data_IF_861557666461
#
_entry.id   IF_861557666461
#
_cell.length_a   1.000
_cell.length_b   1.000
_cell.length_c   1.000
_cell.angle_alpha   90.00
_cell.angle_beta   90.00
_cell.angle_gamma   90.00
#
_symmetry.space_group_name_H-M   'P 1'
#
loop_
_entity.id
_entity.type
_entity.pdbx_description
1 polymer ?
#
# COMPACT_ATOMS: atom_id res chain seq x y z
N UNK A 1 -27.32 24.86 31.31
CA UNK A 1 -27.81 23.61 30.79
C UNK A 1 -27.27 22.35 30.67
N UNK A 2 -25.65 22.15 31.36
CA UNK A 2 -25.33 20.89 31.04
C UNK A 2 -25.45 20.02 31.90
N UNK A 3 -25.88 20.42 33.02
CA UNK A 3 -27.04 19.56 33.85
C UNK A 3 -28.06 18.49 33.57
N UNK A 4 -28.96 19.24 33.01
CA UNK A 4 -30.15 18.88 32.42
C UNK A 4 -29.72 17.31 31.46
N UNK A 5 -28.52 18.28 30.80
CA UNK A 5 -28.12 17.19 29.61
C UNK A 5 -27.55 15.86 29.63
N UNK A 6 -26.72 15.86 30.97
CA UNK A 6 -26.12 14.86 31.56
C UNK A 6 -27.14 13.82 32.02
N UNK A 7 -28.29 14.29 33.02
CA UNK A 7 -29.58 13.19 33.27
C UNK A 7 -30.08 12.84 32.39
N UNK A 8 -30.14 13.13 31.15
CA UNK A 8 -30.80 12.53 30.01
C UNK A 8 -29.78 11.48 29.52
N UNK A 9 -28.42 11.96 29.49
CA UNK A 9 -27.81 11.02 29.09
C UNK A 9 -27.64 9.60 30.12
N UNK A 10 -27.09 9.70 31.22
CA UNK A 10 -27.38 8.51 32.39
C UNK A 10 -29.02 7.77 32.06
N UNK A 11 -29.90 8.63 32.30
CA UNK A 11 -31.20 8.22 31.77
C UNK A 11 -31.45 7.20 30.80
N UNK A 12 -30.91 7.54 29.33
CA UNK A 12 -30.85 6.90 28.46
C UNK A 12 -29.83 5.33 28.33
N UNK A 13 -28.72 5.87 28.92
CA UNK A 13 -27.64 4.68 29.38
C UNK A 13 -28.35 3.60 30.09
N UNK A 14 -28.69 3.97 31.11
CA UNK A 14 -29.47 2.78 32.52
C UNK A 14 -30.95 2.56 31.52
N UNK A 15 -31.49 3.08 31.20
CA UNK A 15 -32.40 2.21 30.19
C UNK A 15 -32.28 1.19 29.27
N UNK A 16 -31.15 1.46 28.28
CA UNK A 16 -30.19 0.56 27.58
C UNK A 16 -29.88 -0.74 28.30
N UNK A 17 -29.23 -0.33 29.28
CA UNK A 17 -28.88 -1.56 30.25
C UNK A 17 -29.68 -2.45 30.81
N UNK A 18 -31.04 -1.91 31.22
CA UNK A 18 -32.22 -2.39 31.47
C UNK A 18 -32.89 -3.47 30.37
N UNK A 19 -32.95 -2.37 28.92
CA UNK A 19 -33.21 -3.49 27.75
C UNK A 19 -32.27 -4.57 27.28
N UNK A 20 -30.88 -4.29 27.36
CA UNK A 20 -30.14 -5.81 27.06
C UNK A 20 -29.99 -6.58 28.06
N UNK A 21 -30.43 -6.55 29.07
CA UNK A 21 -31.01 -7.85 30.28
C UNK A 21 -32.21 -8.64 29.67
N UNK A 22 -33.31 -7.58 29.54
CA UNK A 22 -34.58 -7.91 29.13
C UNK A 22 -34.77 -8.79 27.78
N UNK A 23 -34.54 -8.58 27.07
CA UNK A 23 -33.97 -9.34 25.22
C UNK A 23 -33.19 -9.57 24.90
N UNK A 24 -32.68 -10.98 25.39
CA UNK A 24 -31.06 -11.38 24.99
C UNK A 24 -30.57 -11.82 23.84
N UNK A 25 -31.86 -12.16 22.68
CA UNK A 25 -31.85 -12.30 21.00
C UNK A 25 -31.72 -11.24 20.40
N UNK A 26 -32.75 -9.95 20.88
CA UNK A 26 -32.68 -8.60 19.90
C UNK A 26 -31.80 -7.63 20.56
N UNK A 27 -31.31 -7.82 21.73
CA UNK A 27 -30.26 -6.96 22.06
C UNK A 27 -28.56 -7.51 21.89
N UNK A 28 -28.72 -8.24 21.23
CA UNK A 28 -27.25 -8.45 20.24
C UNK A 28 -27.38 -7.60 18.81
N UNK A 29 -28.31 -7.32 18.11
CA UNK A 29 -28.12 -6.45 16.97
C UNK A 29 -28.39 -5.45 17.17
N UNK A 30 -29.00 -4.75 18.36
CA UNK A 30 -29.12 -3.58 19.23
C UNK A 30 -28.24 -2.66 19.47
N UNK A 31 -27.38 -3.81 19.88
CA UNK A 31 -25.51 -3.62 20.24
C UNK A 31 -24.86 -3.02 19.45
N UNK A 32 -24.97 -3.77 18.17
CA UNK A 32 -24.34 -3.18 16.85
C UNK A 32 -24.24 -1.74 16.55
N UNK A 33 -25.45 -1.31 16.93
CA UNK A 33 -25.92 0.18 16.50
C UNK A 33 -26.36 1.09 17.49
N UNK A 34 -26.33 1.19 18.78
CA UNK A 34 -26.00 1.46 19.75
C UNK A 34 -25.07 2.00 20.87
N UNK A 35 -23.71 0.79 20.36
CA UNK A 35 -22.44 1.63 21.05
C UNK A 35 -22.29 2.53 19.86
N UNK A 36 -21.98 2.71 18.63
CA UNK A 36 -21.52 3.82 18.02
C UNK A 36 -22.40 4.99 18.10
N UNK A 37 -23.78 5.14 18.29
CA UNK A 37 -24.42 5.85 19.04
C UNK A 37 -23.65 6.62 20.36
N UNK A 38 -23.72 5.71 21.63
CA UNK A 38 -23.05 6.21 22.38
C UNK A 38 -21.73 6.71 22.76
N UNK A 39 -21.29 6.29 21.82
CA UNK A 39 -19.85 6.30 21.70
C UNK A 39 -19.49 8.00 20.81
N UNK A 40 -20.08 8.33 20.02
CA UNK A 40 -20.88 9.98 19.63
C UNK A 40 -21.31 10.79 20.53
N UNK A 41 -22.38 10.50 21.11
CA UNK A 41 -22.60 11.00 22.19
C UNK A 41 -22.47 11.49 23.31
N UNK A 42 -20.89 10.23 23.88
CA UNK A 42 -20.57 10.68 24.92
C UNK A 42 -18.76 11.36 24.75
N UNK A 43 -18.95 11.15 23.54
CA UNK A 43 -17.78 12.12 22.59
C UNK A 43 -17.78 13.77 22.43
N UNK A 44 -19.28 14.13 21.77
CA UNK A 44 -19.99 15.41 22.37
C UNK A 44 -20.09 15.94 23.55
N UNK A 45 -20.53 15.27 24.32
CA UNK A 45 -20.36 15.56 25.94
C UNK A 45 -19.04 15.72 26.39
N UNK A 46 -18.16 15.03 25.91
CA UNK A 46 -16.34 15.39 26.43
C UNK A 46 -16.44 16.49 25.94
N UNK A 47 -16.31 16.78 24.03
CA UNK A 47 -16.38 17.90 24.11
C UNK A 47 -17.08 19.15 24.44
N UNK A 48 -18.58 19.23 24.46
CA UNK A 48 -19.13 20.38 25.35
C UNK A 48 -18.65 20.84 26.99
N UNK A 49 -18.23 19.78 27.34
CA UNK A 49 -17.65 20.01 28.84
C UNK A 49 -17.01 21.13 28.92
N UNK A 50 -15.77 21.68 28.17
CA UNK A 50 -14.83 22.55 28.68
C UNK A 50 -15.20 23.80 28.48
N UNK A 51 -16.09 24.83 29.32
CA UNK A 51 -15.98 26.03 29.24
C UNK A 51 -17.05 26.78 30.82
N UNK A 52 -16.48 27.00 32.03
CA UNK A 52 -16.93 27.56 32.90
C UNK A 52 -15.17 28.31 33.70
N UNK A 53 -15.44 29.57 33.52
CA UNK A 53 -14.40 30.78 33.41
C UNK A 53 -13.45 30.49 34.06
N UNK A 54 -12.40 31.63 33.12
CA UNK A 54 -11.80 32.57 33.22
C UNK A 54 -10.83 33.08 32.60
N UNK A 55 -11.47 34.15 31.91
CA UNK A 55 -11.09 35.44 31.29
C UNK A 55 -9.74 36.16 30.62
N UNK A 56 -9.71 36.24 29.54
CA UNK A 56 -8.88 37.59 28.47
C UNK A 56 -8.08 37.20 27.87
N UNK A 57 -8.10 37.36 26.61
CA UNK A 57 -7.04 37.66 25.66
C UNK A 57 -6.66 36.94 24.35
N UNK A 58 -6.77 37.03 23.48
CA UNK A 58 -5.93 37.04 22.19
C UNK A 58 -5.64 35.89 21.02
N UNK A 59 -6.65 35.95 20.44
CA UNK A 59 -6.24 35.15 18.90
C UNK A 59 -5.51 34.08 19.38
N UNK A 60 -6.71 33.06 18.21
CA UNK A 60 -6.60 31.84 17.49
C UNK A 60 -4.72 31.42 17.25
N UNK A 61 -4.43 30.37 18.37
CA UNK A 61 -3.17 29.54 17.85
C UNK A 61 -3.79 28.06 18.40
N UNK A 62 -4.73 27.22 17.36
CA UNK A 62 -4.84 26.09 16.85
C UNK A 62 -3.20 25.30 16.76
N UNK A 63 -2.58 25.26 17.54
CA UNK A 63 -1.39 24.32 17.60
C UNK A 63 -0.46 24.63 19.11
N UNK A 64 0.07 23.29 19.27
CA UNK A 64 1.24 23.78 20.27
C UNK A 64 0.67 23.99 21.69
N UNK A 65 0.53 22.98 22.62
CA UNK A 65 0.50 22.78 24.10
C UNK A 65 -0.60 21.68 24.59
N UNK A 66 -0.18 20.57 24.62
CA UNK A 66 0.09 19.95 25.85
C UNK A 66 0.58 18.19 25.52
N UNK A 67 1.56 18.19 25.17
CA UNK A 67 2.75 16.92 25.07
C UNK A 67 2.90 15.73 25.81
N UNK A 68 2.67 15.98 27.05
CA UNK A 68 3.55 16.13 28.32
C UNK A 68 2.78 14.80 29.42
N UNK A 69 1.47 14.39 28.67
CA UNK A 69 0.64 13.29 29.67
C UNK A 69 -0.09 12.70 29.64
N UNK A 70 -0.08 12.04 27.94
CA UNK A 70 -0.28 11.14 27.26
C UNK A 70 0.21 9.89 27.08
N UNK A 71 -0.03 8.38 27.35
CA UNK A 71 0.38 7.58 27.65
C UNK A 71 1.06 6.89 26.08
N UNK A 72 2.83 6.64 25.61
CA UNK A 72 3.49 6.57 24.16
C UNK A 72 2.51 5.45 23.77
N UNK A 73 1.45 4.44 24.00
CA UNK A 73 0.63 4.02 22.92
C UNK A 73 0.07 4.30 22.40
N UNK A 74 -0.94 5.77 22.37
CA UNK A 74 -2.01 6.22 21.78
C UNK A 74 -1.26 7.09 20.33
N UNK A 75 -0.13 7.53 20.72
CA UNK A 75 0.61 8.70 19.49
C UNK A 75 1.64 7.03 18.45
N UNK A 76 1.36 5.86 18.95
CA UNK A 76 1.79 5.35 17.93
C UNK A 76 1.27 4.64 17.19
N UNK A 77 -0.14 4.30 17.69
CA UNK A 77 -1.60 3.95 17.27
C UNK A 77 -2.01 5.04 15.81
N UNK A 78 -2.39 6.54 16.76
CA UNK A 78 -2.81 6.99 15.15
C UNK A 78 -1.70 6.82 13.35
N UNK A 79 -0.47 7.19 14.40
CA UNK A 79 0.83 7.25 13.13
C UNK A 79 0.94 5.84 12.22
N UNK A 80 0.47 4.92 12.93
CA UNK A 80 0.87 3.85 12.50
C UNK A 80 -0.48 3.65 11.42
N UNK A 81 -1.59 4.29 12.03
CA UNK A 81 -3.11 4.41 11.42
C UNK A 81 -2.99 5.14 9.93
N UNK A 82 -2.86 6.27 10.32
CA UNK A 82 -2.28 7.35 9.07
C UNK A 82 -1.28 7.13 8.25
N UNK A 83 -0.34 6.27 8.73
CA UNK A 83 0.84 5.54 7.65
C UNK A 83 -0.13 4.43 6.95
N UNK A 84 -0.80 3.39 7.34
CA UNK A 84 -1.52 2.46 6.96
C UNK A 84 -2.25 3.01 6.05
N UNK A 85 -3.10 4.27 6.40
CA UNK A 85 -3.93 4.79 5.50
C UNK A 85 -3.82 5.66 3.92
N UNK A 86 -2.24 6.14 4.03
CA UNK A 86 -1.38 6.59 2.88
C UNK A 86 -1.26 5.68 2.11
N UNK A 87 -0.69 4.70 2.63
CA UNK A 87 -0.28 3.63 1.58
C UNK A 87 -1.66 2.81 0.81
N UNK A 88 -2.37 2.75 1.62
CA UNK A 88 -3.60 2.16 1.02
C UNK A 88 -4.48 3.37 -0.18
N UNK A 89 -4.15 4.55 0.14
CA UNK A 89 -5.05 5.81 -0.49
C UNK A 89 -3.69 5.33 -2.01
N UNK A 90 -2.43 5.20 -1.96
CA UNK A 90 -1.49 5.64 -2.75
C UNK A 90 -1.54 3.80 -3.54
N UNK A 91 -1.67 2.48 -3.00
CA UNK A 91 -2.44 2.02 -4.17
C UNK A 91 -3.41 1.91 -4.67
N UNK A 92 -4.69 2.50 -4.35
CA UNK A 92 -5.62 2.48 -4.97
C UNK A 92 -5.31 4.00 -6.24
N UNK A 93 -4.89 4.99 -6.07
CA UNK A 93 -4.11 5.71 -7.03
C UNK A 93 -3.17 5.20 -8.14
N UNK A 94 -2.31 4.38 -7.42
CA UNK A 94 -1.36 3.79 -8.12
C UNK A 94 -2.04 2.81 -9.18
N UNK A 95 -3.20 2.30 -9.11
CA UNK A 95 -4.21 1.19 -9.31
C UNK A 95 -5.20 1.93 -10.37
N UNK A 96 -5.21 2.82 -10.00
CA UNK A 96 -6.52 3.83 -11.16
C UNK A 96 -5.74 3.77 -12.13
N UNK A 97 -4.38 4.90 -11.85
CA UNK A 97 -3.62 5.29 -12.99
C UNK A 97 -2.97 4.11 -13.86
N UNK A 98 -2.41 2.98 -14.05
CA UNK A 98 -2.14 1.56 -14.76
C UNK A 98 -3.43 1.21 -14.74
N UNK A 99 -4.56 1.01 -14.25
CA UNK A 99 -5.21 0.30 -14.50
C UNK A 99 -6.59 0.96 -16.30
N UNK A 100 -6.15 2.39 -15.53
CA UNK A 100 -6.75 3.46 -16.69
C UNK A 100 -7.17 2.76 -18.10
N UNK A 101 -6.30 2.65 -18.72
CA UNK A 101 -6.25 1.98 -20.27
C UNK A 101 -7.03 0.84 -20.43
N UNK A 102 -6.62 -0.44 -19.59
CA UNK A 102 -7.24 -1.66 -19.49
C UNK A 102 -8.49 -1.54 -19.29
N UNK A 103 -9.71 -0.64 -18.03
CA UNK A 103 -10.33 -0.16 -18.25
C UNK A 103 -11.72 0.12 -18.94
N UNK A 104 -10.77 0.83 -20.04
CA UNK A 104 -11.04 1.57 -20.97
C UNK A 104 -11.87 0.77 -21.91
N UNK A 105 -10.42 -0.40 -21.86
CA UNK A 105 -10.67 -1.96 -22.99
C UNK A 105 -11.82 -2.12 -22.90
N UNK A 106 -12.19 -2.49 -21.29
CA UNK A 106 -12.65 -3.30 -20.97
C UNK A 106 -14.47 -2.76 -21.37
N UNK A 107 -14.67 -1.31 -20.81
CA UNK A 107 -15.65 -1.04 -21.24
C UNK A 107 -16.08 -0.63 -23.18
N UNK A 108 -15.16 -0.58 -23.69
CA UNK A 108 -15.00 -0.80 -25.21
C UNK A 108 -15.75 -2.28 -25.54
N UNK A 109 -15.36 -2.97 -25.06
CA UNK A 109 -15.65 -4.24 -25.32
C UNK A 109 -16.50 -4.90 -24.72
N UNK A 110 -17.24 -4.56 -23.52
CA UNK A 110 -18.36 -4.41 -23.09
C UNK A 110 -19.67 -4.02 -24.08
N UNK A 111 -19.47 -2.74 -24.75
CA UNK A 111 -20.14 -1.85 -25.66
C UNK A 111 -20.67 -2.78 -26.38
N UNK A 112 -19.11 -3.58 -27.34
CA UNK A 112 -19.62 -4.43 -28.57
C UNK A 112 -20.35 -5.73 -28.05
N UNK A 113 -20.01 -6.42 -26.73
CA UNK A 113 -20.52 -7.35 -26.43
C UNK A 113 -22.29 -6.98 -26.40
N UNK A 114 -22.55 -5.80 -25.89
CA UNK A 114 -24.26 -5.30 -25.43
C UNK A 114 -24.94 -4.85 -26.97
N UNK A 115 -24.14 -4.52 -28.23
CA UNK A 115 -24.71 -4.84 -29.34
C UNK A 115 -24.83 -6.01 -30.13
N UNK A 116 -23.54 -6.34 -29.79
CA UNK A 116 -23.81 -8.47 -30.43
C UNK A 116 -24.91 -8.99 -30.27
N UNK A 117 -25.33 -8.77 -28.99
CA UNK A 117 -26.43 -9.31 -27.93
C UNK A 117 -27.69 -9.04 -28.40
N UNK A 118 -27.81 -7.66 -28.91
CA UNK A 118 -28.94 -6.45 -29.14
C UNK A 118 -29.17 -7.36 -30.71
N UNK A 119 -28.07 -7.73 -31.42
CA UNK A 119 -28.22 -8.42 -32.83
C UNK A 119 -28.92 -9.48 -33.00
N UNK A 120 -28.25 -10.34 -31.93
CA UNK A 120 -28.27 -11.67 -31.51
C UNK A 120 -30.36 -12.01 -31.39
N UNK A 121 -30.99 -10.74 -30.84
CA UNK A 121 -32.00 -11.11 -30.28
C UNK A 121 -32.91 -11.26 -31.73
N UNK A 122 -32.61 -10.20 -32.58
CA UNK A 122 -33.34 -10.35 -34.12
C UNK A 122 -32.55 -10.72 -35.19
N UNK A 123 -31.59 -11.74 -35.32
CA UNK A 123 -30.98 -12.34 -36.30
C UNK A 123 -31.67 -14.03 -37.10
N UNK A 124 -31.00 -14.24 -37.54
CA UNK A 124 -31.12 -15.31 -38.57
C UNK A 124 -30.69 -16.43 -38.05
N UNK A 125 -31.14 -18.20 -38.33
CA UNK A 125 -30.33 -18.99 -37.79
C UNK A 125 -29.03 -18.78 -37.76
N UNK A 126 -27.92 -18.51 -39.37
CA UNK A 126 -26.75 -18.55 -39.69
C UNK A 126 -26.16 -17.34 -38.82
N UNK A 127 -26.73 -16.28 -38.61
CA UNK A 127 -26.05 -14.96 -38.40
C UNK A 127 -26.01 -15.24 -36.47
N UNK A 128 -27.16 -15.88 -35.93
CA UNK A 128 -27.43 -15.95 -34.56
C UNK A 128 -26.01 -17.60 -33.90
N UNK A 129 -25.61 -18.15 -34.94
CA UNK A 129 -24.07 -18.80 -34.41
C UNK A 129 -22.69 -17.84 -34.97
N UNK A 130 -22.47 -16.91 -35.47
CA UNK A 130 -21.43 -15.95 -35.97
C UNK A 130 -21.80 -14.86 -34.73
N UNK A 131 -22.57 -14.15 -34.53
CA UNK A 131 -23.05 -13.44 -33.06
C UNK A 131 -22.91 -14.32 -31.65
N UNK A 132 -23.10 -15.40 -31.51
CA UNK A 132 -22.64 -16.33 -30.50
C UNK A 132 -21.10 -16.19 -30.37
N UNK A 133 -20.54 -16.40 -31.57
CA UNK A 133 -19.30 -17.09 -31.36
C UNK A 133 -18.43 -15.93 -31.15
N UNK A 134 -18.72 -14.40 -32.11
CA UNK A 134 -18.20 -13.08 -31.59
C UNK A 134 -18.32 -12.71 -29.97
N UNK A 135 -19.97 -13.48 -29.60
CA UNK A 135 -19.78 -12.82 -28.06
C UNK A 135 -18.90 -13.90 -27.06
N UNK A 136 -18.87 -15.04 -27.68
CA UNK A 136 -17.98 -15.55 -26.57
C UNK A 136 -16.08 -15.66 -26.99
N UNK A 137 -16.15 -15.18 -28.21
CA UNK A 137 -14.39 -14.27 -28.58
C UNK A 137 -14.29 -13.08 -27.67
N UNK A 138 -15.20 -12.34 -27.49
CA UNK A 138 -15.60 -10.57 -26.51
C UNK A 138 -15.03 -11.30 -25.15
N UNK A 139 -15.77 -12.14 -24.57
CA UNK A 139 -16.04 -12.35 -22.96
C UNK A 139 -14.58 -13.50 -23.06
N UNK A 140 -13.94 -14.07 -23.43
CA UNK A 140 -12.57 -14.19 -23.72
C UNK A 140 -11.54 -13.28 -23.47
N UNK A 141 -11.65 -12.15 -24.59
CA UNK A 141 -11.01 -10.70 -24.31
C UNK A 141 -11.10 -9.90 -23.07
N UNK A 142 -12.49 -10.02 -22.66
CA UNK A 142 -12.68 -9.27 -21.33
C UNK A 142 -11.97 -9.95 -19.97
N UNK A 143 -12.19 -11.31 -19.85
CA UNK A 143 -11.09 -12.14 -19.08
C UNK A 143 -10.00 -11.86 -19.27
N UNK A 144 -9.02 -11.78 -19.95
CA UNK A 144 -7.90 -11.67 -20.57
C UNK A 144 -7.21 -10.12 -19.83
N UNK A 145 -8.16 -9.02 -19.79
CA UNK A 145 -8.08 -8.03 -19.18
C UNK A 145 -7.89 -7.51 -18.17
N UNK A 146 -9.26 -8.40 -17.25
CA UNK A 146 -9.37 -8.83 -16.34
C UNK A 146 -8.07 -9.11 -15.56
N UNK A 147 -7.63 -10.60 -16.34
CA UNK A 147 -6.46 -11.15 -15.47
C UNK A 147 -5.06 -10.03 -15.52
N UNK A 148 -5.02 -9.33 -16.86
CA UNK A 148 -3.94 -8.14 -16.80
C UNK A 148 -4.20 -7.75 -15.68
N UNK A 149 -5.28 -6.97 -15.15
CA UNK A 149 -5.59 -6.11 -14.02
C UNK A 149 -5.65 -6.49 -12.46
N UNK A 150 -5.77 -7.82 -12.45
CA UNK A 150 -5.26 -8.44 -11.33
C UNK A 150 -4.14 -8.43 -11.14
N UNK A 151 -3.12 -9.03 -11.83
CA UNK A 151 -1.58 -9.11 -12.36
C UNK A 151 -0.95 -7.90 -12.10
N UNK A 152 -1.29 -6.96 -12.49
CA UNK A 152 -1.25 -5.23 -12.20
C UNK A 152 -1.26 -4.72 -10.70
N UNK A 153 -2.21 -5.33 -9.66
CA UNK A 153 -3.04 -5.60 -8.75
C UNK A 153 -1.82 -6.20 -7.96
N UNK A 154 -1.14 -7.30 -7.74
CA UNK A 154 -0.26 -8.61 -7.14
C UNK A 154 0.76 -8.04 -7.29
N UNK A 155 1.59 -7.40 -8.42
CA UNK A 155 2.84 -6.81 -8.59
C UNK A 155 2.88 -5.27 -7.84
N UNK A 156 1.55 -4.37 -7.30
CA UNK A 156 1.48 -3.58 -6.54
C UNK A 156 1.63 -3.74 -5.15
N UNK A 157 0.99 -4.48 -4.49
CA UNK A 157 1.02 -4.88 -3.30
C UNK A 157 2.23 -5.72 -3.05
N UNK A 158 2.77 -6.45 -4.10
CA UNK A 158 4.55 -6.44 -3.86
C UNK A 158 5.66 -5.00 -3.82
N UNK A 159 5.00 -4.61 -4.02
CA UNK A 159 6.25 -3.42 -4.42
C UNK A 159 5.67 -2.90 -3.70
N UNK A 160 4.50 -2.55 -2.83
CA UNK A 160 4.34 -1.98 -1.27
C UNK A 160 4.55 -2.75 -0.65
N UNK A 161 4.08 -3.69 -0.19
CA UNK A 161 4.90 -4.50 0.85
C UNK A 161 6.47 -4.51 0.89
N UNK A 162 7.23 -4.42 -0.13
CA UNK A 162 8.88 -3.85 -0.31
C UNK A 162 9.18 -2.30 0.35
N UNK A 163 7.94 -1.76 0.19
CA UNK A 163 8.20 0.06 0.48
C UNK A 163 8.18 -0.21 2.00
N UNK A 164 6.84 -0.71 2.10
CA UNK A 164 6.46 -1.37 4.32
C UNK A 164 7.41 -1.67 4.74
N UNK A 165 8.39 -2.92 4.52
CA UNK A 165 9.26 -3.37 4.69
C UNK A 165 10.59 -2.67 4.46
N UNK A 166 11.15 -1.53 3.60
CA UNK A 166 11.67 -0.51 3.90
C UNK A 166 11.93 0.40 4.85
N UNK A 167 10.07 0.95 4.79
CA UNK A 167 9.77 2.11 5.65
C UNK A 167 9.90 1.51 7.60
N UNK A 168 9.86 0.33 7.56
CA UNK A 168 10.13 -0.88 8.55
C UNK A 168 11.59 -0.89 9.01
N UNK A 169 12.41 -0.77 7.94
CA UNK A 169 13.94 -1.65 8.34
C UNK A 169 14.75 -0.72 9.60
N UNK A 170 15.94 -1.41 9.77
CA UNK A 170 16.96 -0.59 10.91
C UNK A 170 17.31 0.90 10.36
N UNK A 171 16.86 1.13 8.83
CA UNK A 171 17.05 2.32 8.75
C UNK A 171 16.34 3.73 9.47
N UNK A 172 14.84 3.12 9.27
CA UNK A 172 13.80 4.18 10.05
C UNK A 172 14.07 3.84 11.67
N UNK A 173 14.47 2.97 12.34
CA UNK A 173 15.01 2.00 13.38
C UNK A 173 16.35 3.11 13.66
N UNK A 174 17.26 3.42 12.78
CA UNK A 174 18.53 3.92 13.09
C UNK A 174 18.18 5.82 13.22
N UNK A 175 17.28 5.79 12.43
CA UNK A 175 16.82 7.16 12.11
C UNK A 175 16.22 7.68 13.29
N UNK A 176 15.09 6.89 13.85
CA UNK A 176 14.63 6.69 15.35
C UNK A 176 15.34 7.35 16.24
N UNK A 177 16.16 5.92 16.47
CA UNK A 177 17.67 6.13 17.56
C UNK A 177 18.43 7.23 17.77
N UNK A 178 18.76 7.57 16.72
CA UNK A 178 19.88 9.28 16.03
C UNK A 178 18.62 10.47 16.71
N UNK A 179 17.05 10.26 15.80
CA UNK A 179 16.47 11.72 16.86
C UNK A 179 16.64 11.54 18.11
N UNK A 180 16.18 9.71 19.12
CA UNK A 180 16.23 9.75 20.63
C UNK A 180 17.69 10.65 21.23
N UNK A 181 18.81 10.21 20.55
CA UNK A 181 20.29 10.56 20.93
C UNK A 181 19.91 12.12 21.13
N UNK A 182 19.68 12.66 19.52
CA UNK A 182 19.61 14.02 19.51
C UNK A 182 18.79 14.77 20.72
N UNK A 183 17.40 14.29 21.44
CA UNK A 183 16.88 14.90 22.25
C UNK A 183 17.60 14.47 23.41
N UNK A 184 18.23 13.54 23.80
CA UNK A 184 18.74 13.05 25.09
C UNK A 184 20.37 13.62 25.36
N UNK A 185 21.02 13.76 24.45
CA UNK A 185 22.35 14.10 24.28
C UNK A 185 22.60 15.24 24.16
N UNK A 186 22.47 16.69 24.89
CA UNK A 186 23.32 17.90 24.60
C UNK A 186 24.35 18.37 25.22
N UNK A 187 24.96 17.12 26.08
CA UNK A 187 26.09 17.59 26.88
C UNK A 187 27.55 16.56 27.50
N UNK A 188 27.59 15.91 26.20
CA UNK A 188 28.90 15.11 25.75
C UNK A 188 29.56 15.03 24.55
N UNK A 189 30.80 15.27 24.24
CA UNK A 189 31.54 15.53 23.32
C UNK A 189 31.53 13.85 22.75
N UNK A 190 31.56 12.52 22.83
CA UNK A 190 31.37 11.71 22.76
C UNK A 190 29.49 10.96 21.58
N UNK A 191 28.76 11.92 22.38
CA UNK A 191 27.57 11.66 21.50
C UNK A 191 27.59 12.30 20.33
N UNK A 192 28.06 13.06 20.30
CA UNK A 192 28.19 14.17 18.79
C UNK A 192 28.91 13.42 17.65
N UNK A 193 30.13 12.76 18.39
CA UNK A 193 30.58 11.78 17.05
C UNK A 193 29.54 10.36 16.71
N UNK A 194 29.19 9.81 17.39
CA UNK A 194 28.35 8.92 17.35
C UNK A 194 27.50 9.28 16.28
N UNK A 195 26.90 9.99 16.70
CA UNK A 195 25.46 11.15 15.65
C UNK A 195 25.59 11.13 14.51
N UNK A 196 27.21 11.91 14.12
CA UNK A 196 27.72 11.95 13.07
C UNK A 196 27.68 11.14 12.39
N UNK A 197 28.59 9.81 12.71
CA UNK A 197 28.38 8.78 12.34
C UNK A 197 27.81 7.71 11.70
N UNK A 198 26.43 8.10 12.66
CA UNK A 198 25.07 7.19 12.15
C UNK A 198 24.03 8.16 10.84
N UNK A 199 24.60 9.66 11.13
CA UNK A 199 23.97 10.48 10.11
C UNK A 199 24.68 10.10 8.61
N UNK A 200 25.90 10.14 8.69
CA UNK A 200 26.75 9.65 7.37
C UNK A 200 26.81 8.38 6.87
N UNK A 201 25.90 7.32 7.44
CA UNK A 201 25.53 5.89 7.50
C UNK A 201 24.56 5.73 6.72
N UNK A 202 23.39 6.68 7.01
CA UNK A 202 21.65 7.12 7.10
C UNK A 202 22.33 7.60 5.21
N UNK A 203 23.01 8.47 4.88
CA UNK A 203 23.37 9.45 3.90
C UNK A 203 23.63 8.67 2.95
N UNK A 204 24.61 8.04 3.14
CA UNK A 204 25.26 6.85 2.15
C UNK A 204 23.97 5.40 1.91
N UNK A 205 22.96 4.98 2.72
CA UNK A 205 22.74 4.20 2.61
C UNK A 205 21.57 4.56 1.63
N UNK A 206 20.83 5.91 1.24
CA UNK A 206 19.82 6.92 0.90
C UNK A 206 20.30 6.83 -0.33
N UNK A 207 21.72 7.21 -0.45
CA UNK A 207 22.32 6.95 -1.78
C UNK A 207 22.63 6.02 -2.81
N UNK A 208 23.13 4.93 -1.85
CA UNK A 208 22.83 3.81 -2.93
C UNK A 208 21.44 3.45 -3.30
N UNK A 209 20.41 3.33 -2.16
CA UNK A 209 18.97 3.03 -2.42
C UNK A 209 18.45 3.67 -3.47
N UNK A 210 18.80 5.08 -3.33
CA UNK A 210 18.65 5.77 -5.15
C UNK A 210 19.00 5.48 -5.97
N UNK A 211 20.33 4.99 -6.22
CA UNK A 211 21.19 4.62 -7.43
C UNK A 211 20.43 2.97 -7.83
N UNK A 212 20.00 2.23 -6.88
CA UNK A 212 20.12 1.18 -6.96
C UNK A 212 18.80 0.99 -8.05
N UNK A 213 17.53 2.09 -7.35
CA UNK A 213 16.48 2.09 -8.20
C UNK A 213 16.63 3.06 -9.50
N UNK A 214 17.71 3.95 -9.59
CA UNK A 214 17.82 4.91 -10.81
C UNK A 214 18.36 3.20 -11.58
N UNK A 215 19.14 1.89 -11.63
CA UNK A 215 19.29 1.22 -12.54
C UNK A 215 18.51 0.53 -13.17
N UNK A 216 18.00 -0.19 -11.93
CA UNK A 216 17.11 -1.21 -11.82
C UNK A 216 15.45 -0.97 -12.52
N UNK A 217 14.72 0.55 -12.50
CA UNK A 217 14.08 1.03 -13.03
C UNK A 217 13.74 0.35 -14.80
N UNK A 218 14.49 1.12 -15.81
CA UNK A 218 14.58 0.49 -17.16
C UNK A 218 15.13 -1.25 -17.04
N UNK A 219 15.61 -1.94 -16.40
CA UNK A 219 15.26 -3.57 -16.57
C UNK A 219 14.16 -4.01 -16.24
N UNK A 220 13.24 -3.46 -14.95
CA UNK A 220 11.71 -3.61 -14.82
C UNK A 220 10.95 -3.04 -15.51
N UNK A 221 10.89 -1.93 -16.01
CA UNK A 221 9.90 -1.85 -17.51
C UNK A 221 10.43 -2.49 -18.43
N UNK A 222 11.72 -3.38 -19.05
CA UNK A 222 11.43 -4.16 -19.59
C UNK A 222 11.36 -5.82 -19.83
N UNK A 223 11.72 -5.96 -18.41
CA UNK A 223 10.58 -7.29 -17.81
C UNK A 223 8.98 -7.08 -17.86
N UNK A 224 8.27 -6.29 -17.10
CA UNK A 224 6.79 -6.04 -18.02
C UNK A 224 6.87 -6.08 -18.90
N UNK A 225 7.43 -4.91 -20.18
CA UNK A 225 6.92 -6.16 -21.52
C UNK A 225 7.04 -7.25 -21.98
N UNK A 226 8.39 -7.70 -21.91
CA UNK A 226 8.42 -8.80 -22.13
C UNK A 226 7.21 -10.12 -21.79
N UNK A 227 6.93 -9.79 -19.97
CA UNK A 227 5.79 -10.15 -19.70
C UNK A 227 4.69 -9.95 -20.25
N UNK A 228 4.24 -9.11 -20.96
CA UNK A 228 3.09 -8.42 -21.41
C UNK A 228 3.27 -9.63 -22.76
N UNK A 229 3.94 -9.50 -23.80
CA UNK A 229 4.20 -9.92 -24.49
C UNK A 229 3.81 -11.50 -24.63
N UNK A 230 4.81 -12.16 -23.72
CA UNK A 230 4.44 -13.93 -23.38
C UNK A 230 2.81 -13.78 -23.19
N UNK A 231 2.01 -13.17 -22.57
CA UNK A 231 1.06 -14.05 -22.44
C UNK A 231 -0.21 -14.08 -23.61
N UNK A 232 -0.01 -13.13 -24.89
CA UNK A 232 -0.66 -13.58 -26.16
C UNK A 232 -0.43 -15.35 -26.52
N UNK A 233 0.90 -15.74 -26.77
CA UNK A 233 1.58 -16.30 -27.24
C UNK A 233 0.74 -17.77 -26.11
N UNK A 234 0.80 -17.52 -24.98
CA UNK A 234 1.02 -18.56 -24.04
C UNK A 234 -0.84 -18.92 -23.92
N UNK A 235 -1.55 -18.01 -24.64
CA UNK A 235 -3.28 -18.15 -24.48
C UNK A 235 -3.54 -19.19 -25.71
N UNK A 236 -2.94 -18.24 -26.78
CA UNK A 236 -2.94 -19.17 -28.31
C UNK A 236 -2.74 -20.48 -28.21
N UNK A 237 -1.67 -20.75 -27.91
CA UNK A 237 -1.05 -22.10 -27.68
C UNK A 237 -2.55 -23.40 -27.06
N UNK A 238 -3.31 -22.79 -26.14
CA UNK A 238 -4.31 -23.46 -25.35
C UNK A 238 -5.32 -23.38 -26.03
N UNK A 239 -5.75 -22.84 -27.09
CA UNK A 239 -6.88 -22.68 -27.93
C UNK A 239 -6.28 -23.53 -29.52
N UNK A 240 -5.38 -23.52 -29.55
CA UNK A 240 -4.60 -23.44 -31.08
C UNK A 240 -4.67 -25.12 -31.24
N UNK A 241 -5.35 -26.05 -32.17
CA UNK A 241 -4.94 -26.94 -32.70
C UNK A 241 -4.13 -27.20 -34.07
N UNK A 242 -3.68 -26.12 -34.74
CA UNK A 242 -2.49 -26.48 -35.23
C UNK A 242 -1.23 -26.55 -34.41
N UNK A 243 -0.66 -27.58 -35.07
CA UNK A 243 0.45 -28.19 -34.53
C UNK A 243 1.47 -27.13 -34.82
N UNK A 244 1.85 -26.64 -35.95
CA UNK A 244 2.86 -25.97 -37.04
C UNK A 244 3.20 -24.16 -36.15
N UNK A 245 1.51 -23.96 -35.92
CA UNK A 245 1.41 -22.89 -34.87
C UNK A 245 1.75 -22.76 -33.53
N UNK A 246 1.25 -24.05 -32.70
CA UNK A 246 1.60 -24.26 -31.47
C UNK A 246 3.08 -24.31 -30.97
N UNK A 247 3.80 -25.35 -32.41
CA UNK A 247 5.59 -24.95 -31.73
C UNK A 247 5.81 -23.78 -31.84
N UNK A 248 5.30 -22.96 -32.71
CA UNK A 248 5.96 -20.73 -32.83
C UNK A 248 5.50 -20.54 -31.54
N UNK A 249 4.20 -20.62 -30.98
CA UNK A 249 4.17 -20.09 -29.94
C UNK A 249 5.10 -20.70 -28.83
N UNK A 250 4.89 -21.89 -29.05
CA UNK A 250 5.93 -22.17 -27.62
C UNK A 250 7.42 -21.78 -27.41
N UNK A 251 8.15 -21.80 -28.61
CA UNK A 251 9.44 -21.17 -28.95
C UNK A 251 9.52 -19.53 -28.49
N UNK A 252 8.26 -18.78 -29.30
CA UNK A 252 8.20 -17.42 -28.58
C UNK A 252 8.41 -17.50 -27.14
N UNK A 253 7.33 -18.51 -26.05
CA UNK A 253 7.29 -18.19 -25.00
C UNK A 253 8.80 -18.29 -23.88
N UNK A 254 9.30 -19.53 -24.49
CA UNK A 254 10.81 -20.06 -24.80
C UNK A 254 11.68 -18.53 -24.12
N UNK A 255 11.53 -18.04 -25.68
CA UNK A 255 12.62 -16.86 -26.04
C UNK A 255 12.56 -16.00 -24.95
N UNK A 256 10.99 -15.46 -24.43
CA UNK A 256 10.80 -14.51 -23.75
C UNK A 256 11.28 -15.18 -21.97
N UNK A 257 10.82 -16.39 -21.71
CA UNK A 257 11.54 -16.69 -20.35
C UNK A 257 13.10 -16.77 -20.33
N UNK A 258 13.90 -16.75 -21.44
CA UNK A 258 15.24 -16.97 -21.88
C UNK A 258 15.53 -15.24 -21.05
N UNK A 259 14.78 -14.70 -21.66
CA UNK A 259 15.10 -13.10 -21.66
C UNK A 259 14.57 -12.53 -20.23
N UNK A 260 13.68 -12.89 -20.04
CA UNK A 260 13.50 -12.72 -18.03
C UNK A 260 14.57 -12.76 -17.37
N UNK A 261 14.96 -14.46 -17.44
CA UNK A 261 15.77 -15.04 -16.97
C UNK A 261 17.52 -14.24 -16.85
N UNK A 262 17.37 -13.30 -17.83
CA UNK A 262 18.71 -12.67 -17.86
C UNK A 262 18.74 -11.37 -17.01
N UNK A 263 17.07 -10.58 -17.60
CA UNK A 263 17.09 -9.81 -16.57
C UNK A 263 16.80 -9.89 -14.75
N UNK A 264 16.41 -10.87 -14.79
CA UNK A 264 16.65 -11.14 -13.05
C UNK A 264 18.30 -11.47 -12.41
N UNK A 265 19.07 -12.10 -13.40
CA UNK A 265 20.16 -12.26 -13.03
C UNK A 265 20.76 -10.98 -13.62
N UNK A 266 20.59 -9.78 -14.13
CA UNK A 266 21.17 -8.18 -14.24
C UNK A 266 20.66 -7.93 -12.95
N UNK A 267 19.88 -7.89 -12.50
CA UNK A 267 19.18 -6.75 -11.53
C UNK A 267 20.31 -7.52 -10.50
N UNK A 268 20.16 -8.87 -10.22
CA UNK A 268 21.07 -9.42 -8.94
C UNK A 268 22.20 -9.14 -8.95
N UNK A 269 22.95 -8.98 -10.03
CA UNK A 269 24.23 -8.61 -9.88
C UNK A 269 24.13 -7.14 -9.97
N UNK A 270 23.60 -5.81 -10.43
CA UNK A 270 23.49 -4.85 -9.76
C UNK A 270 22.96 -4.41 -8.21
N UNK A 271 22.72 -5.34 -7.33
CA UNK A 271 22.12 -5.50 -6.18
C UNK A 271 23.15 -5.80 -5.54
N UNK A 272 24.31 -7.05 -5.96
CA UNK A 272 25.29 -7.43 -5.66
C UNK A 272 26.84 -6.31 -5.72
N UNK A 273 27.30 -5.59 -6.35
CA UNK A 273 27.73 -4.44 -7.03
C UNK A 273 27.63 -3.13 -6.07
N UNK A 274 26.22 -2.82 -5.61
CA UNK A 274 26.00 -1.72 -4.72
C UNK A 274 26.08 -2.31 -3.40
N UNK A 275 25.83 -3.04 -2.60
CA UNK A 275 26.05 -3.95 -1.38
C UNK A 275 27.37 -3.70 -1.31
N UNK A 276 28.73 -4.22 -2.15
CA UNK A 276 30.02 -4.17 -2.32
C UNK A 276 30.61 -2.70 -2.25
N UNK A 277 29.83 -1.78 -3.18
CA UNK A 277 30.01 -0.16 -2.52
C UNK A 277 29.70 0.70 -0.92
N UNK A 278 28.50 -0.16 -0.92
CA UNK A 278 28.09 0.34 0.17
C UNK A 278 28.78 -0.36 1.42
N UNK A 279 29.68 -1.63 1.40
CA UNK A 279 30.45 -2.25 2.52
C UNK A 279 31.62 -1.59 2.30
N UNK A 280 32.23 -1.30 1.59
CA UNK A 280 33.69 -0.12 0.86
C UNK A 280 33.59 1.35 1.48
N UNK A 281 32.77 1.92 1.38
CA UNK A 281 32.17 3.42 1.94
C UNK A 281 32.16 3.30 3.21
N UNK A 282 31.37 2.26 3.63
CA UNK A 282 31.06 1.88 5.57
C UNK A 282 32.59 1.85 6.00
N UNK A 283 33.52 0.75 5.22
CA UNK A 283 34.75 0.71 6.07
C UNK A 283 35.70 1.63 5.71
N UNK A 284 35.55 2.69 4.55
CA UNK A 284 36.70 3.58 4.64
C UNK A 284 35.96 5.04 5.54
N UNK A 285 34.82 4.78 6.25
CA UNK A 285 34.43 5.60 7.51
C UNK A 285 34.45 5.11 8.56
N UNK A 286 35.02 3.91 9.03
CA UNK A 286 35.10 3.19 9.90
C UNK A 286 36.57 3.13 10.71
N UNK A 287 37.50 3.43 9.57
CA UNK A 287 38.68 4.35 10.20
C UNK A 287 39.09 5.04 11.20
N UNK A 288 37.66 5.31 11.43
CA UNK A 288 37.97 5.97 12.89
C UNK A 288 37.24 6.06 14.09
N UNK A 289 36.43 4.99 14.06
CA UNK A 289 35.77 4.33 15.22
C UNK A 289 35.35 2.35 15.07
N UNK A 290 36.28 1.95 16.10
CA UNK A 290 36.10 0.81 16.14
C UNK A 290 34.80 0.24 16.87
N UNK A 291 33.87 1.10 17.65
CA UNK A 291 33.33 0.71 18.59
C UNK A 291 31.69 0.72 17.96
N UNK A 292 31.52 1.03 16.90
CA UNK A 292 29.79 1.07 16.26
C UNK A 292 30.12 -0.66 14.90
N UNK A 293 31.24 -1.44 14.57
CA UNK A 293 31.03 -2.08 14.11
C UNK A 293 30.82 -3.49 15.33
N UNK A 294 30.69 -3.48 16.69
CA UNK A 294 30.31 -4.75 17.47
C UNK A 294 28.42 -4.17 17.35
N UNK A 295 27.71 -3.10 17.65
CA UNK A 295 26.59 -2.96 17.77
C UNK A 295 25.56 -2.84 16.43
N UNK A 296 25.91 -3.35 15.70
CA UNK A 296 25.22 -3.70 14.13
C UNK A 296 25.36 -4.80 13.54
N UNK A 297 25.89 -6.33 14.09
CA UNK A 297 25.91 -7.52 13.88
C UNK A 297 24.66 -7.97 14.78
#
# INVERSE_FOLDING_TARGET
MHKKSTFIFWTTLLLYLVTLFTVSYVGVYLTYIAIPIITISGLIMKLTSSNTESNNNSTINLTSKNKNNLPPEEDDFFSRVANSLKFHNMKKELLRNNSKNHKNIIISLLLVEAQAESHLKYANKNEKKLYKNMITTIKGKVALVERHINLIEEDLDLEISKIQLISNTPINIAACKIEQIKTNQSTSESGDCILNDAENLLRIAKSTISELNKRTKPLKEKWRQINLEKIEPSIFIKHETDYVKKVKYQEKINESDKLLSLIDDDIHSIAKELEIIFFMEINKNSTTNKELQISLI
#
